data_IF_910445618722
#
_entry.id   IF_910445618722
#
_cell.length_a   1.000
_cell.length_b   1.000
_cell.length_c   1.000
_cell.angle_alpha   90.00
_cell.angle_beta   90.00
_cell.angle_gamma   90.00
#
_symmetry.space_group_name_H-M   'P 1'
#
loop_
_entity.id
_entity.type
_entity.pdbx_description
1 polymer ?
#
# COMPACT_ATOMS: atom_id res chain seq x y z
N UNK A 1 -15.07 18.41 8.36
CA UNK A 1 -16.04 17.57 8.78
C UNK A 1 -14.30 16.72 9.71
N UNK A 2 -14.79 17.11 11.19
CA UNK A 2 -13.69 16.51 11.66
C UNK A 2 -13.83 14.89 11.64
N UNK A 3 -12.32 14.16 11.73
CA UNK A 3 -12.52 12.80 12.21
C UNK A 3 -12.32 12.29 13.11
N UNK A 4 -13.12 11.46 13.94
CA UNK A 4 -13.12 11.01 15.02
C UNK A 4 -11.69 10.02 15.12
N UNK A 5 -11.33 10.03 16.60
CA UNK A 5 -10.13 9.13 17.41
C UNK A 5 -9.78 7.42 16.26
N UNK A 6 -10.82 6.66 16.23
CA UNK A 6 -11.28 6.05 15.41
C UNK A 6 -10.95 5.82 13.62
N UNK A 7 -11.41 6.89 13.23
CA UNK A 7 -10.92 6.95 12.25
C UNK A 7 -9.37 7.59 11.72
N UNK A 8 -8.81 8.62 12.64
CA UNK A 8 -7.59 8.72 12.36
C UNK A 8 -6.57 7.89 12.80
N UNK A 9 -6.83 6.53 13.70
CA UNK A 9 -6.54 5.51 14.43
C UNK A 9 -6.08 4.59 13.33
N UNK A 10 -7.61 4.21 12.53
CA UNK A 10 -7.91 3.60 11.26
C UNK A 10 -6.84 3.72 10.17
N UNK A 11 -6.73 5.23 9.73
CA UNK A 11 -5.84 6.16 8.38
C UNK A 11 -4.52 5.60 8.70
N UNK A 12 -3.54 5.84 10.10
CA UNK A 12 -2.48 5.88 9.98
C UNK A 12 -1.79 4.44 10.02
N UNK A 13 -2.92 3.35 11.12
CA UNK A 13 -2.49 2.21 10.93
C UNK A 13 -2.44 1.20 9.51
N UNK A 14 -3.90 1.44 8.71
CA UNK A 14 -4.01 0.87 7.92
C UNK A 14 -2.83 1.09 6.61
N UNK A 15 -2.63 2.87 6.96
CA UNK A 15 -0.64 3.15 5.92
C UNK A 15 0.16 2.70 6.53
N UNK A 16 0.45 2.48 7.67
CA UNK A 16 1.17 1.50 7.88
C UNK A 16 1.26 0.01 7.56
N UNK A 17 0.52 -0.56 7.84
CA UNK A 17 0.28 -2.06 7.31
C UNK A 17 0.54 -1.89 5.87
N UNK A 18 -0.44 -1.23 5.14
CA UNK A 18 -0.17 -1.05 3.61
C UNK A 18 1.17 -0.99 3.11
N UNK A 19 1.98 -0.28 4.02
CA UNK A 19 3.27 0.14 3.82
C UNK A 19 4.42 -1.13 4.12
N UNK A 20 3.89 -2.13 5.35
CA UNK A 20 4.44 -3.22 5.59
C UNK A 20 4.84 -4.43 4.60
N UNK A 21 3.51 -4.60 4.23
CA UNK A 21 2.94 -5.66 3.06
C UNK A 21 3.59 -5.59 1.48
N UNK A 22 3.45 -3.78 1.48
CA UNK A 22 4.20 -3.97 0.03
C UNK A 22 5.73 -3.78 0.22
N UNK A 23 6.31 -4.25 0.93
CA UNK A 23 8.24 -4.13 1.15
C UNK A 23 7.88 -5.92 2.02
N UNK A 24 7.31 -6.45 2.46
CA UNK A 24 7.67 -7.64 3.13
C UNK A 24 7.47 -8.71 1.60
N UNK A 25 6.43 -8.17 0.60
CA UNK A 25 5.61 -9.25 0.07
C UNK A 25 5.39 -8.44 -1.23
N UNK A 26 5.93 -8.21 -1.98
CA UNK A 26 6.26 -7.73 -3.59
C UNK A 26 5.91 -8.90 -4.40
N UNK A 27 6.15 -9.47 -4.28
CA UNK A 27 6.32 -10.78 -5.17
C UNK A 27 4.36 -11.49 -5.36
N UNK A 28 4.28 -11.02 -4.25
CA UNK A 28 2.82 -11.63 -3.83
C UNK A 28 1.44 -10.73 -4.02
N UNK A 29 1.88 -9.65 -4.03
CA UNK A 29 1.03 -8.51 -4.34
C UNK A 29 0.84 -8.47 -6.09
N UNK A 30 2.23 -8.63 -6.60
CA UNK A 30 2.26 -8.65 -8.16
C UNK A 30 1.40 -10.28 -8.74
N UNK A 31 1.54 -11.71 -8.21
CA UNK A 31 0.68 -11.79 -8.44
C UNK A 31 -0.76 -12.22 -8.45
N UNK A 32 -1.16 -11.43 -7.21
CA UNK A 32 -2.65 -10.85 -7.26
C UNK A 32 -3.20 -9.87 -7.97
N UNK A 33 -1.96 -8.70 -8.60
CA UNK A 33 -2.06 -8.34 -9.29
C UNK A 33 -2.14 -9.10 -10.98
N UNK A 34 -2.03 -10.04 -11.05
CA UNK A 34 -1.82 -10.82 -12.18
C UNK A 34 -2.98 -11.55 -12.75
N UNK A 35 -3.10 -12.15 -11.17
CA UNK A 35 -4.92 -12.72 -10.88
C UNK A 35 -5.89 -12.08 -11.58
N UNK A 36 -5.79 -10.43 -10.46
CA UNK A 36 -6.95 -9.76 -10.65
C UNK A 36 -7.26 -9.28 -12.65
N UNK A 37 -6.10 -8.80 -13.12
CA UNK A 37 -6.07 -8.17 -14.60
C UNK A 37 -6.54 -9.74 -15.67
N UNK A 38 -6.33 -10.49 -15.01
CA UNK A 38 -6.48 -11.73 -16.01
C UNK A 38 -8.09 -12.19 -15.87
N UNK A 39 -8.74 -12.17 -14.48
CA UNK A 39 -10.25 -12.51 -14.14
C UNK A 39 -10.95 -11.34 -14.29
N UNK A 40 -10.84 -10.18 -14.18
CA UNK A 40 -11.95 -9.01 -13.87
C UNK A 40 -11.49 -7.50 -14.81
N UNK A 41 -10.32 -7.83 -15.10
CA UNK A 41 -10.06 -6.60 -16.21
C UNK A 41 -9.67 -7.51 -17.80
N UNK A 42 -9.54 -8.86 -17.60
CA UNK A 42 -9.44 -9.49 -18.98
C UNK A 42 -8.44 -9.35 -20.22
N UNK A 43 -7.19 -8.53 -19.39
CA UNK A 43 -6.38 -7.85 -20.14
C UNK A 43 -4.80 -8.69 -19.05
N UNK A 44 -3.82 -8.91 -20.20
CA UNK A 44 -2.23 -9.31 -19.92
C UNK A 44 -2.04 -8.57 -18.68
N UNK A 45 -1.19 -9.06 -17.89
CA UNK A 45 0.00 -8.47 -16.85
C UNK A 45 1.20 -8.62 -17.22
N UNK A 46 1.80 -7.61 -17.59
CA UNK A 46 3.27 -7.67 -17.63
C UNK A 46 4.39 -7.13 -16.63
N UNK A 47 4.68 -7.62 -15.77
CA UNK A 47 5.37 -6.83 -15.04
C UNK A 47 6.53 -6.15 -15.17
N UNK A 48 7.15 -5.26 -15.12
CA UNK A 48 8.59 -4.59 -16.24
C UNK A 48 9.40 -5.17 -15.12
N UNK A 49 10.84 -5.36 -15.34
CA UNK A 49 12.22 -5.57 -14.75
C UNK A 49 12.07 -4.57 -13.81
N UNK A 50 12.11 -4.74 -12.50
CA UNK A 50 12.28 -3.71 -11.67
C UNK A 50 10.94 -3.55 -10.90
N UNK A 51 9.94 -4.05 -11.42
CA UNK A 51 8.79 -3.95 -10.85
C UNK A 51 8.47 -4.08 -9.15
N UNK A 52 9.24 -5.41 -8.80
CA UNK A 52 9.09 -5.90 -7.16
C UNK A 52 9.83 -4.93 -6.45
N UNK A 53 11.06 -3.88 -7.10
CA UNK A 53 11.18 -2.70 -6.56
C UNK A 53 11.00 -1.74 -6.23
N UNK A 54 10.13 -1.18 -7.38
CA UNK A 54 8.70 -0.12 -7.27
C UNK A 54 7.71 -0.59 -6.47
N UNK A 55 7.11 -1.58 -6.24
CA UNK A 55 6.41 -2.10 -5.26
C UNK A 55 6.84 -1.81 -3.87
N UNK A 56 8.02 -1.98 -3.55
CA UNK A 56 8.73 -1.87 -2.16
C UNK A 56 9.17 0.17 -2.44
N UNK A 57 9.10 0.63 -3.31
CA UNK A 57 9.48 2.26 -3.24
C UNK A 57 7.68 2.42 -2.79
N UNK A 58 6.76 1.98 -3.03
CA UNK A 58 5.48 2.35 -2.63
C UNK A 58 5.23 2.04 -1.41
N UNK A 59 5.81 1.00 -0.81
CA UNK A 59 5.62 0.73 0.60
C UNK A 59 6.18 1.55 1.52
N UNK A 60 7.46 1.75 1.41
CA UNK A 60 7.90 3.14 1.77
C UNK A 60 7.07 4.58 1.75
N UNK A 61 6.57 5.00 0.71
CA UNK A 61 5.68 5.97 0.38
C UNK A 61 4.33 6.11 1.58
N UNK A 62 4.16 4.67 1.73
CA UNK A 62 2.94 4.32 2.80
C UNK A 62 4.08 4.77 3.64
N UNK A 63 4.33 4.30 4.38
CA UNK A 63 4.80 4.17 5.62
C UNK A 63 5.08 5.48 6.37
N UNK A 64 5.91 6.58 4.93
CA UNK A 64 6.26 7.90 5.00
C UNK A 64 4.74 8.59 5.34
N UNK A 65 3.78 8.43 4.56
CA UNK A 65 2.57 8.93 4.86
C UNK A 65 1.72 8.27 6.70
N UNK A 66 1.84 7.14 6.57
CA UNK A 66 1.68 6.93 7.95
C UNK A 66 2.24 7.63 9.12
N UNK A 67 3.28 7.92 9.26
CA UNK A 67 4.30 8.89 10.26
C UNK A 67 3.93 10.29 9.93
N UNK A 68 3.86 10.95 8.74
CA UNK A 68 2.94 11.98 8.48
C UNK A 68 1.56 12.14 8.87
N UNK A 69 0.77 11.06 8.86
CA UNK A 69 -0.68 11.30 9.73
C UNK A 69 -0.54 11.44 11.17
N UNK A 70 0.24 10.27 11.51
CA UNK A 70 0.27 10.56 13.23
C UNK A 70 0.88 11.35 13.89
N UNK A 71 1.73 12.52 13.23
CA UNK A 71 2.00 13.39 13.40
C UNK A 71 1.21 14.57 13.34
N UNK A 72 0.32 14.52 12.09
CA UNK A 72 -0.85 15.48 12.04
C UNK A 72 -1.59 15.39 13.63
N UNK A 73 -2.19 13.70 13.30
CA UNK A 73 -3.52 13.63 13.86
C UNK A 73 -3.05 13.50 15.88
N UNK A 74 -1.62 12.72 15.95
CA UNK A 74 -1.51 13.02 17.63
C UNK A 74 -1.12 14.60 18.02
N UNK A 75 -1.46 15.72 17.29
CA UNK A 75 -1.49 16.82 17.32
C UNK A 75 -2.66 17.47 17.51
#
# INVERSE_FOLDING_TARGET
>A
MKLSDTERTLLWVGSALAGVVHLAIPGFLLWLGGLSYRWFLRVEFDPKPGARGRVRLVGLGFLAVAAALRRLLDR
#
